data_IF_058916630395
#
_entry.id   IF_058916630395
#
_cell.length_a   1.000
_cell.length_b   1.000
_cell.length_c   1.000
_cell.angle_alpha   90.00
_cell.angle_beta   90.00
_cell.angle_gamma   90.00
#
_symmetry.space_group_name_H-M   'P 1'
#
loop_
_entity.id
_entity.type
_entity.pdbx_description
1 polymer ?
#
# COMPACT_ATOMS: atom_id res chain seq x y z
N UNK A 1 -13.82 -10.97 16.66
CA UNK A 1 -12.62 -10.74 17.60
C UNK A 1 -11.43 -11.73 16.35
N UNK A 2 -11.48 -12.84 16.39
CA UNK A 2 -10.69 -13.59 15.79
C UNK A 2 -10.09 -13.67 14.76
N UNK A 3 -10.89 -13.35 13.53
CA UNK A 3 -10.16 -13.18 12.47
C UNK A 3 -9.31 -11.87 12.21
N UNK A 4 -9.06 -10.55 12.93
CA UNK A 4 -7.65 -10.08 12.81
C UNK A 4 -7.28 -9.97 13.45
N UNK A 5 -6.86 -10.51 14.80
CA UNK A 5 -5.47 -10.84 15.52
C UNK A 5 -4.96 -11.80 14.82
N UNK A 6 -5.53 -13.08 13.85
CA UNK A 6 -5.25 -13.84 13.03
C UNK A 6 -4.29 -13.41 11.87
N UNK A 7 -5.17 -12.60 11.53
CA UNK A 7 -4.14 -11.55 10.18
C UNK A 7 -3.02 -11.14 10.22
N UNK A 8 -2.92 -9.99 11.58
CA UNK A 8 -1.77 -9.46 12.08
C UNK A 8 -0.85 -11.03 12.38
N UNK A 9 -1.43 -11.51 13.26
CA UNK A 9 -0.38 -13.10 13.04
C UNK A 9 0.41 -13.27 11.92
N UNK A 10 -0.67 -13.67 11.01
CA UNK A 10 0.43 -14.64 9.52
C UNK A 10 0.74 -13.11 8.64
N UNK A 11 0.86 -11.92 9.31
CA UNK A 11 1.77 -10.99 8.72
C UNK A 11 2.61 -10.44 8.94
N UNK A 12 2.69 -10.80 10.40
CA UNK A 12 4.44 -10.44 11.06
C UNK A 12 5.06 -11.74 10.79
N UNK A 13 4.71 -12.95 11.30
CA UNK A 13 5.17 -14.28 10.21
C UNK A 13 6.06 -14.12 8.40
N UNK A 14 4.79 -13.25 8.19
CA UNK A 14 5.59 -13.22 6.56
C UNK A 14 6.74 -11.76 6.63
N UNK A 15 6.04 -11.10 7.36
CA UNK A 15 7.51 -9.59 7.18
C UNK A 15 8.74 -10.00 7.93
N UNK A 16 8.78 -11.22 8.82
CA UNK A 16 9.45 -11.68 9.76
C UNK A 16 10.66 -12.62 8.82
N UNK A 17 9.69 -13.52 7.87
CA UNK A 17 10.14 -14.19 6.55
C UNK A 17 10.76 -13.18 5.28
N UNK A 18 9.54 -12.25 5.36
CA UNK A 18 9.81 -11.70 3.62
C UNK A 18 9.65 -9.94 4.49
N UNK A 19 10.69 -9.39 4.58
CA UNK A 19 11.34 -8.38 4.75
C UNK A 19 10.07 -7.71 3.87
N UNK A 20 10.49 -7.44 2.40
CA UNK A 20 9.72 -6.91 1.51
C UNK A 20 8.08 -6.95 1.45
N UNK A 21 7.55 -7.38 2.31
CA UNK A 21 5.99 -7.37 2.67
C UNK A 21 5.39 -6.84 3.81
N UNK A 22 6.56 -6.10 4.75
CA UNK A 22 6.31 -5.25 6.09
C UNK A 22 5.33 -4.57 5.68
N UNK A 23 5.25 -4.03 4.58
CA UNK A 23 4.45 -2.74 4.48
C UNK A 23 2.72 -3.32 4.32
N UNK A 24 2.77 -4.26 4.56
CA UNK A 24 1.37 -5.32 4.14
C UNK A 24 1.12 -5.54 5.87
N UNK A 25 1.86 -6.02 6.61
CA UNK A 25 1.61 -5.91 8.25
C UNK A 25 1.32 -4.27 8.52
N UNK A 26 1.95 -3.06 8.22
CA UNK A 26 1.46 -1.88 8.01
C UNK A 26 -0.34 -1.63 8.04
N UNK A 27 -0.56 -2.03 6.69
CA UNK A 27 -2.19 -1.80 6.27
C UNK A 27 -2.92 -2.66 7.07
N UNK A 28 -2.40 -3.49 7.72
CA UNK A 28 -3.52 -4.98 8.17
C UNK A 28 -3.39 -3.99 9.55
N UNK A 29 -2.69 -3.10 10.27
CA UNK A 29 -2.61 -2.71 11.56
C UNK A 29 -3.72 -0.95 11.59
N UNK A 30 -3.45 -0.47 10.23
CA UNK A 30 -4.31 0.29 9.36
C UNK A 30 -5.59 0.27 9.62
N UNK A 31 -5.51 -0.90 8.95
CA UNK A 31 -7.35 -1.47 9.03
C UNK A 31 -7.94 -2.25 10.09
N UNK A 32 -6.83 -2.28 11.24
CA UNK A 32 -7.48 -2.98 12.42
C UNK A 32 -7.33 -1.76 13.80
N UNK A 33 -7.29 -0.40 13.08
CA UNK A 33 -7.78 0.64 13.75
C UNK A 33 -6.32 0.92 14.79
N UNK A 34 -5.30 0.27 14.14
CA UNK A 34 -4.04 0.05 15.26
C UNK A 34 -3.32 1.30 14.60
N UNK A 35 -3.84 2.25 14.65
CA UNK A 35 -2.98 3.17 14.04
C UNK A 35 -1.49 3.86 13.78
N UNK A 36 -0.73 3.72 15.26
CA UNK A 36 0.28 3.95 16.10
C UNK A 36 1.05 2.92 15.14
N UNK A 37 0.77 1.84 15.39
CA UNK A 37 2.22 0.26 14.62
C UNK A 37 2.07 0.48 13.20
N UNK A 38 0.69 0.86 12.31
CA UNK A 38 0.97 1.51 11.03
C UNK A 38 1.83 2.30 10.82
N UNK A 39 1.75 3.58 11.45
CA UNK A 39 2.94 4.61 11.28
C UNK A 39 4.49 4.22 11.67
N UNK A 40 4.16 3.20 12.97
CA UNK A 40 6.07 2.78 12.77
C UNK A 40 6.44 1.94 11.86
N UNK A 41 5.50 1.12 11.03
CA UNK A 41 5.99 0.57 9.80
C UNK A 41 6.04 1.24 9.03
N UNK A 42 5.52 2.30 8.81
CA UNK A 42 5.73 3.19 7.74
C UNK A 42 7.02 4.33 7.91
N UNK A 43 7.46 4.42 9.04
CA UNK A 43 8.52 5.02 9.38
C UNK A 43 9.80 4.17 9.01
N UNK A 44 9.71 2.77 9.65
CA UNK A 44 10.46 1.71 9.14
C UNK A 44 10.26 1.96 7.53
N UNK A 45 9.44 1.56 6.50
CA UNK A 45 9.68 1.78 5.08
C UNK A 45 10.33 3.23 4.77
N UNK A 46 9.77 4.08 5.04
CA UNK A 46 10.48 5.42 4.63
C UNK A 46 12.15 5.49 4.82
N UNK A 47 12.95 4.83 5.92
CA UNK A 47 13.83 4.78 6.13
C UNK A 47 14.57 3.49 4.95
N UNK A 48 14.20 2.32 4.63
CA UNK A 48 14.61 1.35 3.56
C UNK A 48 14.96 1.75 2.42
N UNK A 49 16.06 0.97 1.61
CA UNK A 49 15.85 1.39 0.27
C UNK A 49 14.71 1.20 -0.65
N UNK A 50 14.16 2.11 -1.39
CA UNK A 50 13.00 2.62 -1.79
C UNK A 50 12.80 1.83 -3.68
N UNK A 51 12.59 1.14 -3.54
CA UNK A 51 12.29 0.31 -5.06
C UNK A 51 10.96 0.33 -5.36
N UNK A 52 10.75 0.09 -6.41
CA UNK A 52 9.14 -0.10 -7.21
C UNK A 52 8.24 -0.57 -6.06
N UNK A 53 8.64 -1.43 -5.58
CA UNK A 53 7.63 -2.38 -5.05
C UNK A 53 7.70 -2.03 -3.72
N UNK A 54 8.66 -1.55 -3.12
CA UNK A 54 8.33 -0.74 -1.37
C UNK A 54 7.85 0.42 -1.50
N UNK A 55 7.61 1.37 -3.23
CA UNK A 55 6.64 2.03 -3.19
C UNK A 55 5.32 1.93 -3.47
N UNK A 56 5.06 1.03 -4.12
CA UNK A 56 4.08 0.39 -3.98
C UNK A 56 3.26 -0.16 -2.66
N UNK A 57 3.96 -0.35 -1.92
CA UNK A 57 3.59 -0.87 -0.32
C UNK A 57 3.14 0.46 0.25
N UNK A 58 4.14 1.35 0.19
CA UNK A 58 4.24 2.57 0.59
C UNK A 58 2.60 3.08 0.24
N UNK A 59 2.57 3.22 -0.57
CA UNK A 59 0.88 3.70 -1.46
C UNK A 59 0.38 3.08 -0.72
N UNK A 60 -0.12 1.92 -0.86
CA UNK A 60 -0.95 1.15 -0.58
C UNK A 60 -1.52 1.25 1.44
N UNK A 61 -0.25 1.30 2.09
CA UNK A 61 0.21 1.78 3.48
C UNK A 61 -0.39 3.07 3.73
N UNK A 62 -0.18 4.17 3.47
CA UNK A 62 -0.88 5.49 2.87
C UNK A 62 -1.84 5.64 2.89
N UNK A 63 -2.27 4.88 1.94
CA UNK A 63 -4.20 4.79 1.25
C UNK A 63 -4.69 4.27 2.66
N UNK A 64 -4.74 2.96 3.42
CA UNK A 64 -5.07 1.89 4.33
C UNK A 64 -5.04 3.35 5.86
N UNK A 65 -4.04 4.24 6.19
CA UNK A 65 -3.91 5.49 6.97
C UNK A 65 -4.67 6.53 6.58
N UNK A 66 -5.52 6.77 5.43
CA UNK A 66 -6.22 7.86 4.68
C UNK A 66 -4.90 9.18 4.31
N UNK A 67 -3.99 8.74 4.47
CA UNK A 67 -3.01 10.06 4.05
C UNK A 67 -2.52 10.04 2.16
N UNK A 68 -4.15 10.37 1.68
CA UNK A 68 -4.54 10.41 0.52
C UNK A 68 -3.43 10.73 -0.58
N UNK A 69 -2.62 12.03 -0.42
CA UNK A 69 -1.79 12.98 -0.94
C UNK A 69 -0.43 11.92 -1.04
N UNK A 70 0.25 11.77 0.16
CA UNK A 70 1.39 10.50 0.13
C UNK A 70 1.01 9.06 -0.70
N UNK A 71 0.00 8.94 -0.25
CA UNK A 71 -0.47 7.33 -1.03
C UNK A 71 -0.46 7.54 -2.43
N UNK A 72 -0.91 8.79 -3.37
CA UNK A 72 -1.03 9.50 -4.74
C UNK A 72 0.75 9.65 -4.86
N UNK A 73 1.77 10.29 -4.20
CA UNK A 73 2.85 10.45 -4.80
C UNK A 73 3.70 8.93 -4.72
N UNK A 74 3.16 8.10 -3.55
CA UNK A 74 4.15 6.93 -3.81
C UNK A 74 3.31 5.97 -5.24
N UNK A 75 2.25 5.90 -5.37
CA UNK A 75 1.75 5.57 -6.89
C UNK A 75 2.28 5.76 -7.98
N UNK A 76 2.89 7.01 -7.87
CA UNK A 76 3.21 8.16 -9.20
C UNK A 76 4.53 7.32 -9.27
N UNK A 77 5.08 6.90 -7.86
CA UNK A 77 6.61 6.59 -8.05
C UNK A 77 7.44 6.04 -9.49
N UNK A 78 8.21 6.30 -9.97
CA UNK A 78 8.94 5.63 -11.12
C UNK A 78 10.16 5.04 -10.71
N UNK A 79 10.50 4.23 -11.48
CA UNK A 79 9.63 2.71 -12.72
C UNK A 79 8.43 2.22 -11.45
N UNK A 80 7.32 2.67 -12.27
CA UNK A 80 6.35 1.95 -11.41
C UNK A 80 6.64 0.39 -11.48
N UNK A 81 5.84 -0.13 -10.32
CA UNK A 81 5.72 -1.71 -10.14
C UNK A 81 4.39 -2.33 -11.35
N UNK A 82 4.49 -3.09 -11.44
CA UNK A 82 3.62 -4.21 -12.09
C UNK A 82 2.11 -3.76 -11.67
N UNK A 83 2.69 -4.10 -10.47
CA UNK A 83 0.58 -4.39 -9.36
C UNK A 83 0.48 -3.06 -8.64
N UNK A 84 1.18 -1.96 -9.43
CA UNK A 84 0.47 -0.55 -9.29
C UNK A 84 -0.49 -0.19 -10.62
N UNK A 85 -0.68 -1.14 -11.81
CA UNK A 85 -1.41 -1.05 -13.02
C UNK A 85 -3.06 -1.51 -12.34
N UNK A 86 -2.97 -2.64 -11.44
CA UNK A 86 -3.85 -2.98 -10.86
C UNK A 86 -4.92 -1.78 -9.27
N UNK A 87 -4.28 -0.90 -9.40
CA UNK A 87 -5.10 -0.08 -8.38
C UNK A 87 -6.32 0.40 -8.17
N UNK A 88 -7.06 0.11 -9.36
CA UNK A 88 -8.46 0.39 -9.48
C UNK A 88 -9.61 -0.78 -9.60
N UNK A 89 -8.93 -1.98 -9.14
CA UNK A 89 -9.18 -2.95 -8.92
C UNK A 89 -9.16 -3.94 -7.58
N UNK A 90 -8.19 -3.57 -7.14
CA UNK A 90 -7.46 -4.71 -6.12
C UNK A 90 -7.81 -4.03 -4.72
N UNK A 91 -8.08 -4.38 -3.69
CA UNK A 91 -8.79 -3.65 -2.31
C UNK A 91 -7.64 -3.06 -1.57
N UNK A 92 -6.22 -2.90 -1.74
CA UNK A 92 -5.22 -1.83 -1.18
C UNK A 92 -5.45 -0.31 -1.23
N UNK A 93 -5.92 0.03 -2.68
CA UNK A 93 -6.76 1.54 -2.67
C UNK A 93 -7.93 1.63 -2.86
N UNK A 94 -8.60 0.73 -2.69
CA UNK A 94 -10.32 1.34 -2.15
C UNK A 94 -10.25 2.31 -1.73
N UNK A 95 -9.33 2.89 -0.56
CA UNK A 95 -9.96 4.79 -0.22
C UNK A 95 -9.79 5.51 -1.24
N UNK A 96 -8.81 5.36 -2.65
CA UNK A 96 -8.47 5.56 -3.69
C UNK A 96 -9.33 5.68 -4.67
N UNK A 97 -10.78 4.79 -4.40
CA UNK A 97 -11.66 4.96 -5.16
C UNK A 97 -12.47 6.35 -5.70
N UNK A 98 -12.75 6.70 -6.26
CA UNK A 98 -13.46 7.80 -6.77
C UNK A 98 -12.76 8.97 -6.79
N UNK A 99 -11.64 9.25 -6.60
CA UNK A 99 -10.73 10.09 -6.19
C UNK A 99 -10.21 10.26 -7.71
N UNK A 100 -10.30 11.52 -8.65
CA UNK A 100 -9.88 11.97 -9.87
C UNK A 100 -8.39 11.35 -10.62
N UNK A 101 -7.42 11.46 -9.10
CA UNK A 101 -6.48 11.49 -9.56
C UNK A 101 -5.69 9.46 -9.40
N UNK A 102 -7.04 8.82 -9.39
CA UNK A 102 -6.25 7.31 -9.99
C UNK A 102 -7.15 7.22 -11.50
N UNK A 103 -8.15 7.73 -11.63
CA UNK A 103 -8.57 8.00 -13.31
C UNK A 103 -7.04 8.60 -13.91
N UNK A 104 -6.62 9.82 -13.49
CA UNK A 104 -5.42 10.53 -14.42
C UNK A 104 -4.06 9.12 -14.33
N UNK A 105 -4.05 8.68 -13.44
CA UNK A 105 -2.55 7.63 -13.09
C UNK A 105 -2.52 6.95 -13.95
N UNK A 106 -4.31 6.19 -13.81
CA UNK A 106 -4.70 5.14 -14.85
C UNK A 106 -4.30 5.35 -16.37
N UNK A 107 -5.04 6.52 -16.71
CA UNK A 107 -4.78 6.84 -18.28
C UNK A 107 -3.06 6.91 -18.87
N UNK A 108 -2.33 7.78 -17.31
CA UNK A 108 -1.39 7.80 -17.76
C UNK A 108 -0.16 6.24 -18.30
N UNK A 109 -0.78 5.20 -17.58
CA UNK A 109 0.02 4.32 -17.81
C UNK A 109 -0.76 3.54 -19.41
N UNK A 110 -1.02 3.74 -20.26
CA UNK A 110 -1.60 3.81 -21.40
C UNK A 110 -1.97 2.22 -21.62
N UNK A 111 -2.79 1.69 -20.94
CA UNK A 111 -2.99 0.17 -21.18
C UNK A 111 -3.65 -0.11 -22.27
N UNK A 112 -3.71 -0.86 -22.53
CA UNK A 112 -4.34 -1.19 -23.72
C UNK A 112 -5.67 -1.91 -23.70
N UNK A 113 -6.40 -1.35 -24.68
CA UNK A 113 -8.03 -1.37 -24.35
C UNK A 113 -8.28 -2.58 -24.56
N UNK A 114 -9.53 -3.67 -23.81
CA UNK A 114 -9.64 -4.32 -24.36
C UNK A 114 -10.85 -4.58 -25.71
#
# INVERSE_FOLDING_TARGET
MGKVDDAIDIHKKLAEKYPAWLWQLGVTYARADKRDEAEKILEQLNKSSINPWIACGLSALNAALDKKDEAFKWLNYKPHHEWTAWAPVIPWWNNLHGDPRLDEFVKKLNLPKK
#
